data_IF_940357041902
#
_entry.id   IF_940357041902
#
_cell.length_a   1.000
_cell.length_b   1.000
_cell.length_c   1.000
_cell.angle_alpha   90.00
_cell.angle_beta   90.00
_cell.angle_gamma   90.00
#
_symmetry.space_group_name_H-M   'P 1'
#
loop_
_entity.id
_entity.type
_entity.pdbx_description
1 polymer ?
#
# COMPACT_ATOMS: atom_id res chain seq x y z
N UNK A 1 -4.88 -4.54 0.90
CA UNK A 1 -3.33 -3.68 1.19
C UNK A 1 -3.63 -2.99 2.16
N UNK A 2 -3.41 -3.68 3.44
CA UNK A 2 -3.10 -2.77 5.01
C UNK A 2 -1.93 -2.96 5.32
N UNK A 3 -1.02 -3.82 4.79
CA UNK A 3 0.56 -4.02 5.26
C UNK A 3 1.10 -2.60 4.85
N UNK A 4 1.18 -2.32 3.67
CA UNK A 4 1.79 -1.71 3.44
C UNK A 4 1.13 -0.29 3.94
N UNK A 5 -0.09 0.10 4.24
CA UNK A 5 -0.50 1.62 4.84
C UNK A 5 0.55 1.11 6.94
N UNK A 6 0.30 -0.13 7.06
CA UNK A 6 1.07 -0.17 8.41
C UNK A 6 2.33 -0.10 8.70
N UNK A 7 2.96 -0.28 7.15
CA UNK A 7 4.62 0.05 7.56
C UNK A 7 5.08 0.99 6.98
N UNK A 8 4.39 1.51 6.02
CA UNK A 8 4.43 3.43 5.63
C UNK A 8 4.43 4.58 6.91
N UNK A 9 3.02 3.93 7.98
CA UNK A 9 3.11 4.53 9.30
C UNK A 9 4.13 3.79 10.41
N UNK A 10 4.69 3.13 10.76
CA UNK A 10 6.13 2.57 11.27
C UNK A 10 6.90 3.37 10.74
N UNK A 11 7.20 3.37 9.76
CA UNK A 11 8.38 4.37 9.09
C UNK A 11 8.12 5.79 9.35
N UNK A 12 6.87 6.18 9.68
CA UNK A 12 6.90 7.86 10.08
C UNK A 12 6.85 8.30 8.34
N UNK A 13 6.42 7.78 7.09
CA UNK A 13 6.74 8.53 5.84
C UNK A 13 5.50 9.53 5.46
N UNK A 14 5.49 10.05 5.32
CA UNK A 14 4.56 10.96 4.24
C UNK A 14 4.04 10.41 3.08
N UNK A 15 2.92 10.07 3.27
CA UNK A 15 2.06 9.29 1.80
C UNK A 15 1.13 10.43 1.02
N UNK A 16 1.20 10.62 -0.09
CA UNK A 16 0.66 11.47 -1.02
C UNK A 16 -0.50 10.46 -1.66
N UNK A 17 -1.53 10.43 -1.31
CA UNK A 17 -2.50 9.38 -2.21
C UNK A 17 -3.35 10.35 -3.58
N UNK A 18 -4.09 9.29 -3.73
CA UNK A 18 -5.00 9.88 -4.91
C UNK A 18 -6.55 9.20 -4.51
N UNK A 19 -7.18 8.92 -5.12
CA UNK A 19 -8.64 8.24 -5.00
C UNK A 19 -8.54 7.24 -5.26
N UNK A 20 -9.36 6.02 -4.19
CA UNK A 20 -9.34 4.74 -4.44
C UNK A 20 -9.83 3.96 -3.33
N UNK A 21 -9.69 2.96 -3.25
CA UNK A 21 -10.16 2.26 -2.07
C UNK A 21 -9.04 1.95 -0.78
N UNK A 22 -7.61 2.64 -1.17
CA UNK A 22 -6.67 2.87 -0.59
C UNK A 22 -6.33 4.05 0.07
N UNK A 23 -7.78 5.19 -0.10
CA UNK A 23 -7.96 6.57 0.44
C UNK A 23 -8.34 6.16 1.85
N UNK A 24 -9.10 5.20 1.88
CA UNK A 24 -9.36 4.65 3.79
C UNK A 24 -7.85 4.40 4.40
N UNK A 25 -6.88 4.62 4.26
CA UNK A 25 -5.72 4.60 4.65
C UNK A 25 -5.06 6.19 5.60
N UNK A 26 -6.05 7.04 5.41
CA UNK A 26 -6.41 8.52 5.43
C UNK A 26 -7.02 8.53 6.78
N UNK A 27 -7.85 7.52 7.49
CA UNK A 27 -8.70 6.64 8.86
C UNK A 27 -8.05 6.22 9.41
N UNK A 28 -8.36 6.62 10.67
CA UNK A 28 -7.69 5.42 11.71
C UNK A 28 -8.43 4.40 11.73
N UNK A 29 -7.54 3.32 12.33
CA UNK A 29 -5.88 3.39 12.96
C UNK A 29 -4.48 3.72 11.78
N UNK A 30 -5.37 3.56 10.63
CA UNK A 30 -3.76 3.67 9.75
C UNK A 30 -3.46 5.22 10.08
N UNK A 31 -4.54 6.18 8.90
CA UNK A 31 -4.24 7.61 9.46
C UNK A 31 -2.97 7.99 9.01
N UNK A 32 -2.64 7.51 7.73
CA UNK A 32 -0.83 7.77 6.81
C UNK A 32 -1.12 8.70 6.03
N UNK A 33 -1.88 8.35 5.01
CA UNK A 33 -2.32 8.98 4.22
C UNK A 33 -2.62 10.89 4.30
N UNK A 34 -1.79 11.59 4.01
CA UNK A 34 -1.70 13.00 4.48
C UNK A 34 -3.05 14.18 2.79
N UNK A 35 -2.69 12.94 1.56
CA UNK A 35 -3.33 14.18 0.85
C UNK A 35 -4.00 13.12 -0.06
N UNK A 36 -5.60 13.47 -0.53
CA UNK A 36 -5.99 12.63 -1.76
C UNK A 36 -6.69 13.85 -2.82
N UNK A 37 -6.56 14.09 -3.80
CA UNK A 37 -6.78 15.07 -4.63
C UNK A 37 -7.69 14.60 -5.75
N UNK A 38 -7.10 14.10 -6.71
CA UNK A 38 -7.57 13.18 -7.95
C UNK A 38 -7.18 12.38 -8.41
N UNK A 39 -7.98 10.85 -9.14
CA UNK A 39 -6.66 10.05 -9.89
C UNK A 39 -6.08 10.24 -10.16
N UNK A 40 -4.59 9.80 -9.84
CA UNK A 40 -3.16 9.93 -10.32
C UNK A 40 -2.50 11.61 -9.57
N UNK A 41 -3.05 12.18 -9.78
CA UNK A 41 -2.44 13.55 -8.63
C UNK A 41 -1.06 13.23 -7.74
N UNK A 42 -1.21 11.75 -7.20
CA UNK A 42 -0.28 11.27 -5.87
C UNK A 42 1.15 11.24 -6.61
N UNK A 43 1.23 10.63 -7.64
CA UNK A 43 2.83 10.40 -8.71
C UNK A 43 3.34 12.19 -8.76
N UNK A 44 2.52 12.73 -9.65
CA UNK A 44 2.93 14.40 -9.57
C UNK A 44 3.30 15.25 -8.64
N UNK A 45 2.13 15.20 -7.75
CA UNK A 45 2.00 15.76 -6.27
C UNK A 45 3.73 15.02 -5.40
N UNK A 46 3.56 13.81 -5.67
CA UNK A 46 4.90 13.30 -4.84
C UNK A 46 6.49 13.92 -5.08
N UNK A 47 6.25 14.01 -6.56
CA UNK A 47 7.25 15.06 -7.34
C UNK A 47 7.52 16.59 -6.81
N UNK A 48 6.07 17.11 -7.17
CA UNK A 48 6.20 18.55 -6.74
C UNK A 48 7.02 18.89 -5.32
N UNK A 49 6.17 17.54 -4.51
CA UNK A 49 7.02 17.88 -2.80
C UNK A 49 8.26 17.21 -2.43
N UNK A 50 8.93 16.71 -3.88
CA UNK A 50 10.32 16.57 -3.60
C UNK A 50 11.37 17.44 -4.22
N UNK A 51 10.67 18.53 -4.84
CA UNK A 51 11.30 19.49 -5.34
C UNK A 51 11.26 21.09 -4.46
N UNK A 52 10.62 21.07 -3.79
CA UNK A 52 9.77 22.23 -3.00
C UNK A 52 10.81 21.34 -1.69
N UNK A 53 11.18 20.58 -1.35
CA UNK A 53 11.81 19.99 -0.12
C UNK A 53 13.16 20.02 -0.61
N UNK A 54 13.54 19.92 -2.12
CA UNK A 54 14.91 19.89 -2.30
C UNK A 54 15.62 21.74 -2.15
N UNK A 55 14.64 22.65 -3.01
CA UNK A 55 14.32 24.30 -2.37
C UNK A 55 14.54 24.70 -1.25
N UNK A 56 13.57 24.12 -0.04
CA UNK A 56 13.56 23.78 1.34
C UNK A 56 15.12 23.80 1.86
N UNK A 57 15.72 23.23 1.04
CA UNK A 57 17.01 22.18 2.26
C UNK A 57 18.06 23.51 1.89
N UNK A 58 17.83 23.70 0.46
CA UNK A 58 19.26 25.16 -0.12
C UNK A 58 18.48 26.33 0.76
N UNK A 59 17.77 26.61 0.84
CA UNK A 59 17.05 28.13 1.90
C UNK A 59 17.27 27.52 3.35
N UNK A 60 17.56 26.43 3.86
CA UNK A 60 18.00 26.02 5.18
C UNK A 60 16.34 26.11 6.03
N UNK A 61 15.43 25.48 5.24
CA UNK A 61 14.27 25.46 5.79
C UNK A 61 13.35 23.84 5.80
N UNK A 62 14.34 22.89 5.77
CA UNK A 62 14.57 21.79 5.84
C UNK A 62 13.45 21.19 6.19
N UNK A 63 12.71 21.80 7.72
CA UNK A 63 12.12 20.90 8.93
C UNK A 63 10.51 21.63 8.43
N UNK A 64 10.39 22.14 7.69
CA UNK A 64 9.12 22.81 7.22
C UNK A 64 8.72 21.73 6.16
N UNK A 65 9.59 21.16 5.33
CA UNK A 65 9.22 20.28 4.61
C UNK A 65 8.99 18.67 4.72
N UNK A 66 8.53 18.30 6.29
CA UNK A 66 8.84 17.56 6.94
C UNK A 66 10.30 16.61 7.17
N UNK A 67 11.07 17.52 7.28
CA UNK A 67 12.39 17.07 7.66
C UNK A 67 13.05 15.95 6.75
N UNK A 68 13.36 14.25 7.33
CA UNK A 68 14.17 13.19 6.75
C UNK A 68 12.85 12.04 6.69
N UNK A 69 11.71 12.64 7.23
CA UNK A 69 10.83 11.83 6.72
C UNK A 69 10.97 11.09 4.99
N UNK A 70 10.67 9.60 4.89
CA UNK A 70 10.39 9.17 3.28
C UNK A 70 9.01 9.92 2.92
N UNK A 71 8.79 10.83 1.51
CA UNK A 71 7.80 10.75 1.45
C UNK A 71 7.50 9.46 0.08
N UNK A 72 6.50 8.88 -0.12
CA UNK A 72 5.63 7.94 -0.75
C UNK A 72 4.28 8.36 -1.65
N UNK A 73 4.27 8.71 -2.92
CA UNK A 73 3.54 8.68 -3.92
C UNK A 73 2.81 7.12 -4.10
N UNK A 74 1.12 7.11 -3.37
CA UNK A 74 0.53 6.02 -3.06
C UNK A 74 -0.89 5.92 -4.24
N UNK A 75 -0.77 4.71 -5.05
CA UNK A 75 -1.47 4.84 -6.14
C UNK A 75 -2.32 3.22 -6.47
N UNK A 76 -3.33 3.27 -7.03
CA UNK A 76 -3.47 1.64 -6.91
C UNK A 76 -3.33 1.53 -8.92
N UNK A 77 -3.36 0.28 -8.98
CA UNK A 77 -3.17 -0.24 -10.42
C UNK A 77 -4.24 0.25 -11.21
N UNK A 78 -5.02 0.45 -11.23
CA UNK A 78 -6.47 0.76 -12.13
C UNK A 78 -5.91 2.62 -12.42
N UNK A 79 -5.60 3.26 -11.36
CA UNK A 79 -5.93 4.45 -11.23
C UNK A 79 -3.83 5.15 -12.12
N UNK A 80 -3.26 4.19 -11.78
CA UNK A 80 -1.39 3.91 -12.42
C UNK A 80 -1.95 3.82 -14.32
N UNK A 81 -2.67 3.26 -14.41
CA UNK A 81 -2.95 2.76 -15.74
C UNK A 81 -4.14 3.53 -16.25
N UNK A 82 -4.62 4.37 -16.25
CA UNK A 82 -5.89 5.70 -16.20
C UNK A 82 -4.90 6.95 -16.38
N UNK A 83 -3.90 7.35 -15.51
CA UNK A 83 -4.41 8.54 -15.28
C UNK A 83 -2.07 8.92 -15.06
N UNK A 84 -2.01 7.87 -13.71
CA UNK A 84 -1.00 7.69 -12.74
C UNK A 84 0.81 7.38 -13.81
N UNK A 85 0.54 6.74 -15.18
CA UNK A 85 1.83 6.06 -15.99
C UNK A 85 2.46 7.77 -16.81
N UNK A 86 1.52 8.87 -16.99
CA UNK A 86 1.99 9.76 -17.58
C UNK A 86 2.61 10.81 -16.36
N UNK A 87 2.51 10.65 -14.93
CA UNK A 87 3.34 11.26 -14.13
C UNK A 87 4.78 10.51 -13.66
N UNK A 88 4.87 9.18 -13.54
CA UNK A 88 5.76 8.27 -13.80
C UNK A 88 6.98 9.03 -15.46
N UNK A 89 6.50 9.05 -16.25
CA UNK A 89 6.87 9.44 -17.50
C UNK A 89 7.64 10.93 -17.41
N UNK A 90 6.80 11.69 -16.75
CA UNK A 90 7.09 13.34 -16.28
C UNK A 90 8.09 13.16 -15.01
N UNK A 91 7.93 11.96 -14.23
CA UNK A 91 8.94 12.39 -13.26
C UNK A 91 10.36 12.21 -13.50
N UNK A 92 10.43 10.97 -14.61
CA UNK A 92 11.51 10.28 -14.96
C UNK A 92 12.06 11.04 -15.56
N UNK A 93 11.66 12.07 -16.61
CA UNK A 93 11.64 12.84 -17.52
C UNK A 93 12.47 14.13 -16.67
N UNK A 94 12.45 14.64 -15.89
CA UNK A 94 12.56 15.43 -15.38
C UNK A 94 13.95 15.25 -14.51
N UNK A 95 14.26 13.69 -14.35
CA UNK A 95 15.31 13.58 -13.37
C UNK A 95 14.47 12.89 -11.51
N UNK A 96 13.61 12.88 -11.73
CA UNK A 96 12.92 12.80 -10.37
C UNK A 96 13.42 11.28 -9.28
N UNK A 97 13.64 11.91 -8.29
CA UNK A 97 13.81 10.89 -7.41
C UNK A 97 12.28 10.38 -6.61
N UNK A 98 12.96 9.82 -5.32
CA UNK A 98 11.87 9.37 -4.39
C UNK A 98 10.92 8.25 -4.68
N UNK A 99 9.98 7.79 -3.99
CA UNK A 99 9.00 6.70 -4.25
C UNK A 99 7.78 6.47 -4.76
N UNK A 100 7.15 5.73 -4.99
CA UNK A 100 5.84 5.32 -5.83
C UNK A 100 5.47 3.94 -5.09
N UNK A 101 4.25 4.11 -4.47
CA UNK A 101 3.83 2.88 -4.20
C UNK A 101 2.65 2.73 -5.04
N UNK A 102 2.74 1.23 -5.75
CA UNK A 102 1.82 0.81 -6.60
C UNK A 102 0.81 -0.21 -5.73
N UNK A 103 -0.89 0.03 -5.32
CA UNK A 103 -1.38 -0.96 -4.81
C UNK A 103 -2.01 -1.75 -5.77
N UNK A 104 -1.90 -2.63 -6.05
CA UNK A 104 -2.29 -3.93 -7.13
C UNK A 104 -3.54 -4.81 -6.90
N UNK A 105 -4.33 -4.35 -6.92
CA UNK A 105 -5.78 -5.03 -6.15
C UNK A 105 -6.25 -6.38 -7.62
N UNK A 106 -5.63 -5.93 -8.74
CA UNK A 106 -6.25 -6.79 -10.12
C UNK A 106 -7.79 -6.33 -10.04
N UNK A 107 -8.34 -4.95 -10.12
CA UNK A 107 -9.37 -4.69 -9.96
C UNK A 107 -9.83 -2.83 -9.70
N UNK A 108 -10.44 -2.64 -10.35
CA UNK A 108 -11.46 -0.99 -9.88
C UNK A 108 -12.23 -1.08 -8.35
N UNK A 109 -11.50 -1.48 -7.47
CA UNK A 109 -12.74 -2.26 -6.29
C UNK A 109 -13.89 -0.92 -6.08
N UNK A 110 -13.45 0.54 -6.18
CA UNK A 110 -14.03 1.57 -5.41
C UNK A 110 -15.56 1.33 -5.88
N UNK A 111 -15.95 1.20 -7.38
CA UNK A 111 -17.04 1.97 -7.43
C UNK A 111 -17.65 0.41 -8.04
N UNK A 112 -17.41 -0.58 -7.45
CA UNK A 112 -18.15 -1.81 -7.62
C UNK A 112 -17.25 -2.71 -8.41
N UNK A 113 -15.90 -2.79 -8.98
CA UNK A 113 -15.12 -4.19 -9.00
C UNK A 113 -15.02 -4.06 -10.60
N UNK A 114 -15.26 -3.51 -11.21
CA UNK A 114 -15.08 -3.25 -12.89
C UNK A 114 -13.48 -3.15 -13.24
N UNK A 115 -13.52 -4.20 -13.86
CA UNK A 115 -11.75 -4.53 -15.08
C UNK A 115 -11.07 -3.09 -15.20
N UNK A 116 -10.08 -3.50 -15.27
CA UNK A 116 -9.23 -2.56 -15.81
C UNK A 116 -8.06 -3.00 -16.86
N UNK A 117 -7.04 -2.11 -17.13
CA UNK A 117 -5.67 -3.19 -18.15
C UNK A 117 -5.21 -4.19 -17.75
N UNK A 118 -5.12 -4.40 -16.15
CA UNK A 118 -4.28 -4.95 -15.17
C UNK A 118 -4.58 -6.48 -15.30
N UNK A 119 -6.02 -6.14 -15.31
CA UNK A 119 -6.58 -7.63 -14.96
C UNK A 119 -7.28 -8.70 -15.78
N UNK A 120 -6.43 -8.30 -17.00
CA UNK A 120 -6.60 -9.42 -18.05
C UNK A 120 -8.21 -9.69 -18.36
N UNK A 121 -9.23 -9.13 -18.35
CA UNK A 121 -10.60 -9.02 -19.03
C UNK A 121 -11.05 -8.10 -19.20
N UNK A 122 -11.89 -8.03 -20.83
CA UNK A 122 -12.51 -7.07 -21.15
C UNK A 122 -13.51 -6.81 -20.14
N UNK A 123 -14.27 -5.57 -20.47
CA UNK A 123 -15.92 -5.28 -20.28
C UNK A 123 -16.80 -6.17 -20.26
N UNK A 124 -16.56 -7.06 -21.57
CA UNK A 124 -17.43 -7.94 -22.05
C UNK A 124 -17.22 -9.22 -21.38
N UNK A 125 -16.14 -9.70 -20.07
CA UNK A 125 -15.87 -10.91 -19.68
C UNK A 125 -14.74 -11.82 -20.66
N UNK A 126 -14.22 -11.42 -21.90
CA UNK A 126 -13.89 -11.81 -22.44
C UNK A 126 -12.00 -11.76 -21.96
N UNK A 127 -11.04 -12.98 -22.09
CA UNK A 127 -9.56 -13.22 -21.71
C UNK A 127 -9.50 -11.77 -22.97
N UNK A 128 -8.27 -11.09 -22.10
CA UNK A 128 -7.40 -9.89 -23.10
C UNK A 128 -5.96 -10.40 -22.69
N UNK A 129 -5.15 -8.95 -23.65
CA UNK A 129 -3.91 -8.67 -23.02
C UNK A 129 -3.97 -7.93 -21.53
N UNK A 130 -3.10 -8.79 -20.75
CA UNK A 130 -2.93 -8.18 -19.06
C UNK A 130 -1.71 -7.11 -18.93
N UNK A 131 -2.13 -5.64 -18.93
CA UNK A 131 -0.67 -5.40 -19.07
C UNK A 131 0.59 -5.30 -17.59
N UNK A 132 1.79 -5.69 -18.36
CA UNK A 132 2.56 -6.00 -17.11
C UNK A 132 3.09 -4.71 -16.44
N UNK A 133 2.93 -4.16 -15.29
CA UNK A 133 3.06 -3.01 -14.69
C UNK A 133 4.90 -2.59 -14.52
N UNK A 134 5.24 -4.03 -14.37
CA UNK A 134 7.05 -3.68 -14.32
C UNK A 134 7.84 -3.64 -16.10
N UNK A 135 7.21 -4.41 -16.60
CA UNK A 135 7.76 -3.95 -18.22
C UNK A 135 7.08 -2.73 -18.46
N UNK A 136 5.65 -1.52 -18.05
CA UNK A 136 5.72 -0.85 -18.71
C UNK A 136 6.50 0.64 -17.87
N UNK A 137 6.38 0.23 -16.50
CA UNK A 137 7.96 0.87 -15.94
C UNK A 137 8.82 1.04 -16.24
N UNK A 138 9.44 0.14 -16.98
CA UNK A 138 10.71 -0.02 -17.45
C UNK A 138 10.59 0.60 -18.56
N UNK A 139 9.87 0.94 -19.73
CA UNK A 139 9.84 1.29 -20.74
C UNK A 139 9.30 2.35 -20.22
N UNK A 140 9.17 3.15 -19.31
CA UNK A 140 8.93 4.31 -18.94
C UNK A 140 10.30 4.80 -18.51
N UNK A 141 11.79 3.91 -18.43
CA UNK A 141 12.68 4.67 -17.72
C UNK A 141 13.13 4.37 -16.33
N UNK A 142 12.24 3.82 -15.55
CA UNK A 142 12.12 3.39 -13.92
C UNK A 142 13.10 2.36 -14.09
N UNK A 143 14.03 2.69 -13.30
CA UNK A 143 15.27 1.46 -12.97
C UNK A 143 14.97 0.46 -12.05
N UNK A 144 14.72 0.95 -10.62
CA UNK A 144 14.50 0.15 -9.42
C UNK A 144 12.97 -0.37 -9.67
N UNK A 145 12.35 -1.18 -10.28
CA UNK A 145 11.06 -1.60 -9.64
C UNK A 145 11.11 -2.97 -9.10
N UNK A 146 10.53 -3.14 -7.57
CA UNK A 146 10.19 -4.67 -6.87
C UNK A 146 9.04 -4.24 -6.44
N UNK A 147 8.39 -5.87 -6.99
CA UNK A 147 7.03 -6.47 -7.13
C UNK A 147 6.94 -7.29 -5.63
N UNK A 148 6.31 -6.99 -4.61
CA UNK A 148 5.82 -8.13 -3.74
C UNK A 148 4.64 -8.24 -3.32
N UNK A 149 4.11 -9.59 -2.71
CA UNK A 149 2.97 -10.03 -2.25
C UNK A 149 2.62 -9.07 -1.04
N UNK A 150 1.27 -8.34 -1.21
CA UNK A 150 0.59 -7.35 -0.29
C UNK A 150 0.57 -7.86 1.41
N UNK A 151 0.36 -9.49 1.01
CA UNK A 151 0.17 -9.98 2.11
C UNK A 151 1.23 -10.87 3.27
N UNK A 152 2.52 -10.40 2.28
CA UNK A 152 4.00 -10.59 3.11
C UNK A 152 4.09 -9.50 4.02
N UNK A 153 4.18 -9.41 5.20
CA UNK A 153 4.69 -8.35 5.79
C UNK A 153 6.02 -8.04 5.75
N UNK A 154 6.80 -9.68 6.12
CA UNK A 154 8.36 -9.18 5.81
C UNK A 154 8.69 -8.54 4.59
N UNK A 155 8.26 -8.75 3.18
CA UNK A 155 8.94 -8.60 2.01
C UNK A 155 8.14 -7.39 1.72
N UNK A 156 7.47 -6.61 2.28
CA UNK A 156 6.71 -4.90 2.25
C UNK A 156 7.53 -4.45 2.74
N UNK A 157 8.06 -4.83 4.43
CA UNK A 157 8.71 -3.72 4.89
C UNK A 157 10.16 -3.28 4.54
N UNK A 158 10.44 -4.89 3.88
CA UNK A 158 11.69 -4.72 3.21
C UNK A 158 12.28 -3.95 2.04
N UNK A 159 10.72 -4.35 1.00
CA UNK A 159 11.04 -3.15 -0.08
C UNK A 159 10.93 -1.43 0.08
N UNK A 160 9.66 -1.06 1.22
CA UNK A 160 9.59 0.04 1.21
C UNK A 160 10.57 1.04 1.70
N UNK A 161 11.86 -0.13 2.89
CA UNK A 161 12.71 0.52 3.65
C UNK A 161 13.68 0.41 2.72
N UNK A 162 13.59 -0.31 1.59
CA UNK A 162 14.92 -0.52 0.37
C UNK A 162 14.75 0.80 -0.27
N UNK A 163 13.35 0.66 -0.82
CA UNK A 163 13.19 2.70 -2.13
C UNK A 163 13.50 3.34 -1.11
N UNK A 164 13.23 3.63 0.42
CA UNK A 164 13.12 4.92 1.23
C UNK A 164 14.16 5.24 1.32
N UNK A 165 15.48 4.27 1.09
CA UNK A 165 16.83 4.12 1.45
C UNK A 165 17.44 4.99 -0.21
N UNK A 166 17.10 4.49 -1.01
CA UNK A 166 17.06 4.86 -2.34
C UNK A 166 17.14 6.59 -2.60
N UNK A 167 17.89 7.26 -2.74
CA UNK A 167 17.78 8.74 -3.24
C UNK A 167 18.14 9.23 -4.77
N UNK A 168 18.99 8.50 -5.30
CA UNK A 168 19.46 8.52 -6.55
C UNK A 168 18.26 8.36 -8.00
N UNK A 169 17.65 7.87 -7.35
CA UNK A 169 16.49 7.13 -8.52
C UNK A 169 15.11 6.88 -7.95
N UNK A 170 14.60 7.05 -8.70
CA UNK A 170 12.87 6.78 -8.78
C UNK A 170 12.72 5.62 -8.41
N UNK A 171 12.06 4.94 -7.38
CA UNK A 171 12.15 3.88 -6.75
C UNK A 171 10.65 3.37 -6.78
N UNK A 172 10.35 2.43 -7.24
CA UNK A 172 8.31 2.09 -7.26
C UNK A 172 8.53 0.12 -6.90
N UNK A 173 7.61 0.60 -5.68
CA UNK A 173 7.51 -0.72 -5.15
C UNK A 173 5.59 -1.14 -5.74
N UNK A 174 5.59 -2.50 -5.85
CA UNK A 174 4.53 -3.03 -6.59
C UNK A 174 3.89 -4.04 -5.19
N UNK A 175 3.10 -3.39 -4.73
CA UNK A 175 2.34 -4.87 -3.46
C UNK A 175 1.37 -4.91 -4.23
N UNK A 176 1.25 -6.31 -4.56
CA UNK A 176 0.03 -7.29 -4.82
C UNK A 176 -0.44 -8.40 -4.42
N UNK A 177 -1.67 -8.12 -4.66
CA UNK A 177 -2.85 -8.89 -4.12
C UNK A 177 -4.09 -8.99 -4.76
N UNK A 178 -4.79 -9.75 -4.83
CA UNK A 178 -6.15 -9.62 -5.69
C UNK A 178 -7.38 -9.48 -4.65
N UNK A 179 -7.91 -8.59 -4.93
CA UNK A 179 -9.26 -7.81 -4.22
C UNK A 179 -9.77 -9.47 -3.76
N UNK A 180 -10.00 -9.38 -2.49
CA UNK A 180 -10.40 -10.26 -1.56
C UNK A 180 -11.77 -10.30 -1.88
N UNK A 181 -12.87 -9.20 -2.16
CA UNK A 181 -14.03 -8.89 -2.47
C UNK A 181 -14.42 -9.55 -3.51
N UNK A 182 -14.07 -8.82 -4.54
CA UNK A 182 -14.07 -8.99 -5.95
C UNK A 182 -13.94 -10.61 -6.39
N UNK A 183 -13.10 -11.00 -5.99
CA UNK A 183 -12.39 -12.10 -6.43
C UNK A 183 -12.98 -13.47 -5.14
N UNK A 184 -13.50 -12.64 -4.23
CA UNK A 184 -14.64 -13.73 -3.30
C UNK A 184 -13.21 -15.06 -2.42
N UNK A 185 -12.03 -14.61 -1.99
CA UNK A 185 -10.86 -15.25 -1.48
C UNK A 185 -11.53 -15.47 0.03
N UNK A 186 -11.73 -16.47 0.01
CA UNK A 186 -11.94 -16.54 1.79
C UNK A 186 -10.70 -18.29 1.72
N UNK A 187 -9.99 -18.30 2.83
CA UNK A 187 -9.34 -19.15 4.07
C UNK A 187 -10.17 -19.70 5.05
N UNK A 188 -9.28 -20.70 5.90
CA UNK A 188 -9.77 -20.48 7.59
C UNK A 188 -9.83 -19.52 8.05
N UNK A 189 -11.04 -19.04 8.85
CA UNK A 189 -10.84 -18.12 9.38
C UNK A 189 -9.36 -18.13 10.91
N UNK A 190 -9.28 -17.13 11.06
CA UNK A 190 -8.05 -16.79 11.90
C UNK A 190 -8.45 -17.13 13.68
N UNK A 191 -7.74 -17.70 14.72
CA UNK A 191 -8.32 -17.48 15.86
C UNK A 191 -6.84 -17.16 16.81
N UNK A 192 -7.58 -16.62 17.81
CA UNK A 192 -6.31 -16.40 19.20
C UNK A 192 -6.47 -17.63 20.24
N UNK A 193 -5.38 -17.82 20.40
CA UNK A 193 -5.25 -18.55 21.59
C UNK A 193 -4.75 -17.18 22.62
N UNK A 194 -6.25 -16.93 24.06
CA UNK A 194 -5.94 -16.00 24.72
C UNK A 194 -4.80 -16.42 26.32
N UNK A 195 -4.41 -17.79 26.18
CA UNK A 195 -3.52 -18.16 26.89
C UNK A 195 -2.07 -17.47 26.56
N UNK A 196 -1.64 -16.84 25.43
CA UNK A 196 -0.47 -16.87 24.39
C UNK A 196 -0.90 -15.14 24.19
N UNK A 197 -1.65 -14.73 23.96
CA UNK A 197 -1.76 -13.27 23.93
C UNK A 197 -2.23 -12.47 25.08
N UNK A 198 -1.12 -11.41 24.96
CA UNK A 198 -0.87 -10.42 25.82
C UNK A 198 -1.56 -9.48 26.23
N UNK A 199 -2.51 -8.65 25.19
CA UNK A 199 -3.24 -7.72 24.77
C UNK A 199 -2.23 -6.65 24.40
N UNK A 200 -1.12 -6.77 23.93
CA UNK A 200 -0.02 -5.81 23.09
C UNK A 200 -0.78 -5.01 22.14
N UNK A 201 -1.95 -5.20 21.26
CA UNK A 201 -2.51 -4.79 20.50
C UNK A 201 -1.96 -4.48 18.92
N UNK A 202 -0.77 -5.47 18.74
CA UNK A 202 -0.29 -4.98 17.33
C UNK A 202 -0.98 -5.57 16.29
N UNK A 203 -1.61 -6.45 16.45
CA UNK A 203 -2.60 -7.06 15.53
C UNK A 203 -3.59 -6.13 15.10
N UNK A 204 -4.06 -5.65 16.25
CA UNK A 204 -5.37 -4.09 16.44
C UNK A 204 -4.92 -3.31 15.43
N UNK A 205 -4.08 -2.51 15.16
CA UNK A 205 -3.24 -1.49 14.70
C UNK A 205 -3.28 -1.75 13.27
N UNK A 206 -3.35 -2.61 12.27
CA UNK A 206 -3.27 -3.40 11.53
C UNK A 206 -4.83 -2.76 10.78
N UNK A 207 -5.95 -2.65 11.64
CA UNK A 207 -7.15 -1.88 11.30
C UNK A 207 -8.07 -2.79 10.78
N UNK A 208 -7.83 -4.21 10.94
CA UNK A 208 -8.84 -5.53 10.59
C UNK A 208 -10.24 -5.23 11.07
N UNK A 209 -10.87 -5.42 10.07
CA UNK A 209 -12.71 -5.23 10.99
C UNK A 209 -12.86 -6.34 11.27
N UNK A 210 -12.37 -7.83 11.31
CA UNK A 210 -12.52 -9.02 11.88
C UNK A 210 -11.77 -8.83 13.62
N UNK A 211 -10.92 -7.94 13.91
CA UNK A 211 -10.35 -7.71 15.11
C UNK A 211 -10.53 -6.71 15.93
N UNK A 212 -10.88 -7.37 16.92
CA UNK A 212 -11.09 -6.27 18.66
C UNK A 212 -10.62 -6.84 19.59
N UNK A 213 -10.94 -6.17 20.25
CA UNK A 213 -9.92 -6.60 22.04
C UNK A 213 -11.36 -6.80 22.90
N UNK A 214 -11.17 -7.86 23.53
CA UNK A 214 -12.41 -7.94 24.87
C UNK A 214 -12.17 -7.26 26.43
N UNK A 215 -12.93 -7.44 26.94
CA UNK A 215 -12.94 -7.47 28.00
C UNK A 215 -11.73 -7.18 28.96
N UNK A 216 -10.88 -7.60 28.73
CA UNK A 216 -9.21 -8.40 29.58
C UNK A 216 -8.73 -7.55 28.33
N UNK A 217 -8.86 -6.87 27.68
CA UNK A 217 -8.27 -6.58 26.47
C UNK A 217 -7.49 -7.24 25.66
N UNK A 218 -7.66 -8.26 25.64
CA UNK A 218 -6.62 -9.61 24.54
C UNK A 218 -7.41 -8.93 23.32
N UNK A 219 -6.75 -9.39 22.45
CA UNK A 219 -7.51 -9.57 20.81
C UNK A 219 -8.44 -10.76 20.56
N UNK A 220 -9.46 -10.20 20.43
CA UNK A 220 -10.51 -11.53 19.55
C UNK A 220 -10.67 -11.32 17.81
N UNK A 221 -10.92 -12.43 17.34
CA UNK A 221 -11.27 -12.04 15.89
C UNK A 221 -12.96 -12.97 15.40
N UNK A 222 -13.11 -12.07 15.47
CA UNK A 222 -14.69 -12.44 14.80
C UNK A 222 -14.53 -13.41 13.34
N UNK A 223 -14.97 -14.62 13.43
CA UNK A 223 -14.89 -15.35 12.20
C UNK A 223 -15.59 -15.44 10.78
N UNK A 224 -16.20 -14.11 11.40
CA UNK A 224 -17.84 -14.17 10.12
C UNK A 224 -17.40 -13.20 9.37
N UNK A 225 -16.26 -12.43 9.87
CA UNK A 225 -16.01 -10.88 9.56
C UNK A 225 -14.08 -11.66 8.71
N UNK A 226 -13.74 -12.71 9.41
CA UNK A 226 -12.39 -13.11 8.71
C UNK A 226 -12.52 -13.56 7.53
N UNK A 227 -11.66 -13.09 6.96
CA UNK A 227 -11.18 -13.91 5.52
C UNK A 227 -9.91 -15.07 5.34
N UNK A 228 -9.44 -14.99 6.34
CA UNK A 228 -8.12 -16.06 6.45
C UNK A 228 -6.73 -15.72 6.44
N UNK A 229 -7.12 -14.25 5.62
CA UNK A 229 -5.43 -13.99 5.36
C UNK A 229 -4.27 -13.98 6.71
N UNK A 230 -3.17 -14.46 6.53
CA UNK A 230 -2.19 -14.22 7.32
C UNK A 230 -1.51 -13.10 8.20
N UNK A 231 -2.19 -11.65 7.60
CA UNK A 231 -1.98 -10.71 8.21
C UNK A 231 -1.40 -10.68 9.77
N UNK A 232 -2.82 -11.03 10.58
CA UNK A 232 -2.67 -10.39 11.83
C UNK A 232 -1.60 -11.40 12.55
N UNK A 233 -1.27 -12.75 11.97
CA UNK A 233 -0.56 -13.84 12.80
C UNK A 233 0.80 -12.92 12.70
N UNK A 234 1.48 -12.34 11.50
CA UNK A 234 2.93 -11.92 11.02
C UNK A 234 3.27 -10.71 11.68
N UNK A 235 2.20 -10.22 12.88
CA UNK A 235 2.42 -9.16 13.68
C UNK A 235 1.92 -9.31 14.63
N UNK A 236 1.83 -10.82 15.22
CA UNK A 236 1.73 -11.42 16.40
C UNK A 236 3.37 -12.15 17.46
N UNK A 237 3.57 -10.92 17.85
CA UNK A 237 4.59 -11.75 18.32
C UNK A 237 5.32 -12.43 19.53
N UNK A 238 3.94 -13.43 19.72
CA UNK A 238 3.89 -14.22 20.62
C UNK A 238 3.33 -15.46 20.21
N UNK A 239 3.30 -15.41 18.99
CA UNK A 239 2.77 -16.23 17.87
C UNK A 239 1.03 -17.08 18.54
N UNK A 240 0.23 -16.28 19.13
CA UNK A 240 -1.10 -15.87 19.75
C UNK A 240 -1.88 -16.61 18.14
N UNK A 241 -1.74 -15.92 17.39
CA UNK A 241 -2.80 -16.24 16.01
C UNK A 241 -2.68 -17.41 15.59
N UNK A 242 -3.47 -18.24 15.14
CA UNK A 242 -3.29 -19.12 14.25
C UNK A 242 -4.88 -19.32 12.97
N UNK A 243 -4.88 -20.91 12.53
CA UNK A 243 -6.07 -20.79 11.63
C UNK A 243 -6.56 -21.56 12.45
N UNK A 244 -8.12 -21.32 12.76
CA UNK A 244 -9.34 -22.05 13.51
C UNK A 244 -9.52 -23.30 13.00
N UNK A 245 -8.67 -24.71 13.79
CA UNK A 245 -8.99 -25.83 13.05
C UNK A 245 -10.36 -26.25 12.57
#
# INVERSE_FOLDING_TARGET
HRVPFNELKRMKAIALGDIGCYTLGALPPLGVLESAIDMGASVSMGHGFEVARMMGRERGEAEVTGGKRPVFSVIGDSTFAHSGLSGVISRVYNGGTGNVLILDNRTTAMTGGQGNPVCGVTLQGRASHEVDLPAVLAAAGVEDVTVVDALDVAAVRSALRAAAANTDKLSVVICQSPCIVEYRIRGNARAVDPRQCTGCGACTRIGCPAISKDADGKACIDPSLCNGCPQCAQYCMFDAIHEEA
#
